data_IF_464987311746
#
_entry.id   IF_464987311746
#
_cell.length_a   1.000
_cell.length_b   1.000
_cell.length_c   1.000
_cell.angle_alpha   90.00
_cell.angle_beta   90.00
_cell.angle_gamma   90.00
#
_symmetry.space_group_name_H-M   'P 1'
#
loop_
_entity.id
_entity.type
_entity.pdbx_description
1 polymer ?
#
# COMPACT_ATOMS: atom_id res chain seq x y z
N UNK A 1 11.21 9.55 4.17
CA UNK A 1 11.26 9.29 3.21
C UNK A 1 12.72 8.21 3.14
N UNK A 2 13.06 8.10 4.08
CA UNK A 2 14.44 7.10 4.51
C UNK A 2 13.70 6.02 3.98
N UNK A 3 12.67 5.23 4.71
CA UNK A 3 12.05 3.43 4.43
C UNK A 3 11.88 3.49 2.81
N UNK A 4 11.13 4.50 2.40
CA UNK A 4 10.36 4.41 0.77
C UNK A 4 12.58 4.29 -0.01
N UNK A 5 13.21 4.98 -0.03
CA UNK A 5 14.03 5.41 -0.66
C UNK A 5 15.39 4.04 0.17
N UNK A 6 15.53 3.45 0.64
CA UNK A 6 15.92 2.02 1.06
C UNK A 6 15.38 0.75 0.68
N UNK A 7 13.58 0.81 0.79
CA UNK A 7 13.01 -0.51 -0.32
C UNK A 7 13.14 -0.27 -1.64
N UNK A 8 13.33 0.61 -2.67
CA UNK A 8 13.56 1.35 -3.28
C UNK A 8 14.65 1.14 -4.02
N UNK A 9 15.77 0.68 -2.96
CA UNK A 9 17.06 0.25 -3.65
C UNK A 9 17.20 -1.00 -3.79
N UNK A 10 16.44 -1.65 -2.64
CA UNK A 10 16.22 -3.34 -2.87
C UNK A 10 15.57 -3.75 -4.07
N UNK A 11 14.50 -2.95 -4.87
CA UNK A 11 13.58 -3.57 -6.02
C UNK A 11 14.71 -3.77 -7.13
N UNK A 12 14.76 -4.61 -8.14
CA UNK A 12 15.36 -4.97 -8.95
C UNK A 12 15.35 -3.39 -10.24
N UNK A 13 16.31 -3.23 -11.07
CA UNK A 13 16.27 -2.28 -11.32
C UNK A 13 15.62 -2.43 -13.28
N UNK A 14 14.81 -1.92 -13.28
CA UNK A 14 13.58 -2.59 -14.53
C UNK A 14 12.11 -1.25 -14.24
N UNK A 15 11.35 -1.80 -15.41
CA UNK A 15 10.25 -0.76 -15.31
C UNK A 15 8.68 -1.34 -14.22
N UNK A 16 9.17 -2.68 -14.19
CA UNK A 16 7.85 -3.20 -12.86
C UNK A 16 8.30 -2.40 -12.23
N UNK A 17 9.57 -2.34 -11.38
CA UNK A 17 10.02 -2.19 -10.02
C UNK A 17 9.17 -0.23 -9.74
N UNK A 18 9.49 0.44 -10.82
CA UNK A 18 8.83 1.92 -10.50
C UNK A 18 7.06 1.56 -10.34
N UNK A 19 6.52 0.68 -10.99
CA UNK A 19 5.27 0.48 -10.50
C UNK A 19 4.99 0.05 -9.15
N UNK A 20 5.73 -1.29 -8.99
CA UNK A 20 5.58 -1.97 -7.79
C UNK A 20 6.05 -0.76 -6.09
N UNK A 21 7.24 -0.13 -6.37
CA UNK A 21 6.99 0.96 -5.26
C UNK A 21 5.88 1.80 -5.12
N UNK A 22 4.58 1.94 -6.13
CA UNK A 22 3.69 2.98 -5.81
C UNK A 22 2.71 2.08 -5.05
N UNK A 23 2.91 0.92 -4.70
CA UNK A 23 2.35 -0.14 -4.06
C UNK A 23 2.53 -0.10 -1.95
N UNK A 24 3.39 0.46 -2.49
CA UNK A 24 4.38 0.73 -0.46
C UNK A 24 3.63 1.87 -0.12
N UNK A 25 2.57 1.83 1.04
CA UNK A 25 2.54 2.89 1.41
C UNK A 25 2.46 2.65 3.06
N UNK A 26 3.62 4.10 3.30
CA UNK A 26 4.08 3.81 4.43
C UNK A 26 3.01 4.97 5.54
N UNK A 27 2.77 4.94 6.47
CA UNK A 27 2.21 5.42 7.56
C UNK A 27 2.97 6.13 8.68
N UNK A 28 3.65 7.24 9.22
CA UNK A 28 4.15 7.21 10.68
C UNK A 28 2.66 7.28 11.69
N UNK A 29 2.97 6.14 12.43
CA UNK A 29 2.03 5.65 13.74
C UNK A 29 1.92 4.46 13.51
N UNK A 30 0.73 4.18 14.39
CA UNK A 30 -0.65 2.94 14.41
C UNK A 30 -1.13 2.79 13.80
N UNK A 31 -1.88 3.94 12.49
CA UNK A 31 -2.92 4.31 11.78
C UNK A 31 -2.58 4.17 10.78
N UNK A 32 -3.32 3.42 10.22
CA UNK A 32 -3.68 3.94 8.85
C UNK A 32 -4.84 3.27 7.87
N UNK A 33 -5.37 4.20 6.77
CA UNK A 33 -6.73 4.59 6.12
C UNK A 33 -7.28 3.20 5.19
N UNK A 34 -6.43 2.15 5.57
CA UNK A 34 -6.44 0.79 5.13
C UNK A 34 -7.57 -0.05 6.07
N UNK A 35 -9.03 0.41 6.58
CA UNK A 35 -9.92 -0.33 6.84
C UNK A 35 -10.72 -1.90 5.56
N UNK A 36 -10.57 -2.72 6.61
CA UNK A 36 -11.16 -3.74 6.21
C UNK A 36 -12.67 -3.58 5.36
N UNK A 37 -13.60 -3.72 4.38
CA UNK A 37 -14.40 -3.43 3.54
C UNK A 37 -15.75 -4.48 4.16
N UNK A 38 -16.75 -3.16 5.39
CA UNK A 38 -18.05 -3.33 5.79
C UNK A 38 -19.28 -3.42 5.25
N UNK A 39 -19.26 -5.17 4.85
CA UNK A 39 -20.07 -5.52 3.54
C UNK A 39 -21.48 -4.89 4.73
N UNK A 40 -22.47 -4.48 4.13
CA UNK A 40 -24.00 -3.50 4.10
C UNK A 40 -24.54 -5.21 4.18
N UNK A 41 -25.73 -5.72 4.87
CA UNK A 41 -26.67 -6.49 4.27
C UNK A 41 -27.70 -5.80 3.96
N UNK A 42 -27.63 -6.14 2.38
CA UNK A 42 -28.81 -6.06 1.68
C UNK A 42 -30.04 -6.93 1.87
N UNK A 43 -31.36 -6.40 1.95
CA UNK A 43 -32.99 -6.88 2.54
C UNK A 43 -33.35 -7.43 0.88
N UNK A 44 -33.76 -8.67 0.55
CA UNK A 44 -34.17 -8.61 -0.63
C UNK A 44 -35.43 -9.18 -0.26
N UNK A 45 -36.14 -7.75 -0.90
CA UNK A 45 -37.81 -8.54 -0.99
C UNK A 45 -38.15 -8.98 -1.62
#
# INVERSE_FOLDING_TARGET
>A
EVLRKAVKGMLPRNRLARQQITKLKIYAGPEHPHEAQAPKTLEVS
#
